data_IF_567917491375
#
_entry.id   IF_567917491375
#
_cell.length_a   1.000
_cell.length_b   1.000
_cell.length_c   1.000
_cell.angle_alpha   90.00
_cell.angle_beta   90.00
_cell.angle_gamma   90.00
#
_symmetry.space_group_name_H-M   'P 1'
#
loop_
_entity.id
_entity.type
_entity.pdbx_description
1 polymer ?
#
# COMPACT_ATOMS: atom_id res chain seq x y z
N UNK A 1 -3.90 8.08 -35.05
CA UNK A 1 -3.43 7.75 -36.28
C UNK A 1 -1.74 8.07 -36.42
N UNK A 2 -1.50 6.99 -37.19
CA UNK A 2 0.38 7.50 -37.81
C UNK A 2 0.46 8.42 -38.56
N UNK A 3 0.95 9.90 -38.28
CA UNK A 3 1.01 10.74 -39.26
C UNK A 3 2.60 10.35 -40.28
N UNK A 4 2.62 10.43 -41.33
CA UNK A 4 3.75 10.01 -42.21
C UNK A 4 3.88 11.79 -42.84
N UNK A 5 5.15 12.51 -42.65
CA UNK A 5 5.70 13.78 -43.07
C UNK A 5 6.74 13.33 -43.90
N UNK A 6 6.85 13.88 -44.79
CA UNK A 6 7.85 13.67 -46.27
C UNK A 6 8.14 14.95 -46.83
N UNK A 7 9.79 15.48 -47.02
CA UNK A 7 9.98 16.27 -48.13
C UNK A 7 10.06 15.78 -49.04
N UNK A 8 9.03 16.88 -49.93
CA UNK A 8 9.17 16.98 -51.05
C UNK A 8 9.67 17.78 -52.56
N UNK A 9 9.82 17.79 -53.57
CA UNK A 9 10.45 18.79 -54.23
C UNK A 9 9.46 18.76 -55.40
N UNK A 10 9.62 20.35 -55.84
CA UNK A 10 8.61 20.39 -56.96
C UNK A 10 9.55 21.33 -57.93
N UNK A 11 9.99 21.34 -59.27
CA UNK A 11 10.39 21.94 -60.43
C UNK A 11 9.95 23.49 -60.36
N UNK A 12 11.15 24.09 -60.37
CA UNK A 12 10.53 25.52 -60.58
C UNK A 12 11.62 27.02 -61.63
N UNK A 13 11.48 27.78 -62.31
CA UNK A 13 12.21 28.32 -62.80
C UNK A 13 12.84 27.37 -64.10
N UNK A 14 11.32 27.10 -65.06
CA UNK A 14 12.56 26.10 -65.90
C UNK A 14 12.87 24.77 -66.03
N UNK A 15 13.23 24.17 -64.71
CA UNK A 15 13.68 23.25 -64.20
C UNK A 15 15.08 23.49 -63.90
N UNK A 16 15.38 24.67 -63.17
CA UNK A 16 17.04 25.14 -62.79
C UNK A 16 17.19 24.82 -61.12
N UNK A 17 15.95 24.97 -60.65
CA UNK A 17 15.59 25.34 -59.34
C UNK A 17 14.84 24.11 -58.83
N UNK A 18 14.76 23.48 -57.99
CA UNK A 18 13.68 22.40 -56.98
C UNK A 18 13.26 23.46 -55.80
N UNK A 19 11.61 23.63 -55.59
CA UNK A 19 11.24 23.96 -54.54
C UNK A 19 10.77 22.99 -53.49
N UNK A 20 11.12 22.96 -52.19
CA UNK A 20 10.81 22.03 -51.25
C UNK A 20 9.34 22.62 -50.37
N UNK A 21 8.85 21.35 -50.13
CA UNK A 21 7.54 21.02 -49.48
C UNK A 21 7.29 20.12 -48.41
N UNK A 22 6.57 20.16 -47.73
CA UNK A 22 6.27 18.87 -46.62
C UNK A 22 4.84 18.18 -47.33
N UNK A 23 4.93 17.01 -47.39
CA UNK A 23 3.74 16.40 -47.49
C UNK A 23 2.66 15.76 -46.40
N UNK A 24 2.03 15.66 -45.87
CA UNK A 24 1.28 15.10 -44.65
C UNK A 24 0.57 14.07 -45.22
N UNK A 25 0.40 13.09 -44.80
CA UNK A 25 -0.64 11.35 -44.60
C UNK A 25 -0.65 11.22 -43.56
N UNK A 26 -1.74 11.15 -43.09
CA UNK A 26 -3.00 11.78 -43.78
C UNK A 26 -2.81 13.23 -43.42
N UNK A 27 -3.49 14.35 -44.38
CA UNK A 27 -3.69 15.75 -44.08
C UNK A 27 -4.56 15.69 -43.00
N UNK A 28 -3.91 16.83 -42.24
CA UNK A 28 -4.30 17.68 -40.72
C UNK A 28 -4.75 18.69 -40.69
N UNK A 29 -5.58 19.31 -39.62
CA UNK A 29 -6.75 19.97 -40.07
C UNK A 29 -6.31 20.85 -38.84
N UNK A 30 -6.30 22.13 -39.58
CA UNK A 30 -5.66 23.54 -38.79
C UNK A 30 -7.07 23.72 -37.63
N UNK A 31 -6.27 24.46 -36.79
CA UNK A 31 -7.34 25.28 -35.59
C UNK A 31 -8.61 26.00 -36.19
N UNK A 32 -8.33 26.84 -37.30
CA UNK A 32 -9.53 27.03 -38.05
C UNK A 32 -10.36 26.14 -38.88
N UNK A 33 -10.00 24.91 -38.83
CA UNK A 33 -11.30 23.83 -39.49
C UNK A 33 -10.24 23.37 -41.24
N UNK A 34 -9.20 24.28 -41.93
CA UNK A 34 -8.73 23.80 -43.30
C UNK A 34 -8.12 22.38 -43.18
N UNK A 35 -8.05 21.97 -44.27
CA UNK A 35 -7.39 20.57 -44.33
C UNK A 35 -6.17 20.73 -45.15
N UNK A 36 -5.22 20.74 -44.41
CA UNK A 36 -3.50 20.91 -45.07
C UNK A 36 -2.92 19.42 -45.25
N UNK A 37 -2.71 19.19 -46.73
CA UNK A 37 -2.01 18.36 -47.05
C UNK A 37 -0.33 18.28 -46.98
N UNK A 38 -0.28 19.80 -47.86
CA UNK A 38 0.85 20.44 -48.54
C UNK A 38 1.07 21.98 -47.65
N UNK A 39 2.18 21.75 -47.49
CA UNK A 39 3.39 23.03 -46.35
C UNK A 39 4.27 23.68 -47.46
N UNK A 40 4.14 24.49 -48.46
CA UNK A 40 5.61 25.59 -49.02
C UNK A 40 6.79 25.67 -48.00
N UNK A 41 7.82 25.14 -47.86
CA UNK A 41 9.07 25.74 -47.06
C UNK A 41 9.44 26.91 -47.54
N UNK A 42 9.15 27.37 -48.95
CA UNK A 42 10.02 28.17 -49.29
C UNK A 42 11.51 28.38 -49.43
N UNK A 43 12.08 27.14 -49.28
CA UNK A 43 13.31 26.24 -49.46
C UNK A 43 13.19 26.21 -51.04
N UNK A 44 14.85 26.51 -51.52
CA UNK A 44 14.85 26.46 -53.41
C UNK A 44 16.50 24.88 -53.42
N UNK A 45 16.71 24.44 -53.95
CA UNK A 45 17.90 23.85 -54.38
C UNK A 45 18.16 24.17 -55.87
N UNK A 46 19.56 24.07 -55.81
CA UNK A 46 20.50 23.99 -57.47
C UNK A 46 19.96 22.36 -57.85
N UNK A 47 19.30 22.62 -58.85
CA UNK A 47 19.28 20.95 -59.83
C UNK A 47 20.43 20.01 -60.15
N UNK A 48 21.62 21.16 -60.90
CA UNK A 48 22.99 21.14 -60.91
C UNK A 48 23.46 22.18 -60.61
N UNK A 49 24.04 21.98 -59.11
CA UNK A 49 25.24 22.33 -58.76
C UNK A 49 26.53 22.87 -59.76
N UNK A 50 26.83 24.37 -59.91
CA UNK A 50 27.77 24.20 -60.65
C UNK A 50 29.32 24.70 -60.29
N UNK A 51 29.05 25.03 -58.85
CA UNK A 51 30.44 25.09 -57.84
C UNK A 51 29.87 24.64 -56.48
N UNK A 52 31.53 24.77 -55.48
CA UNK A 52 31.29 24.06 -54.37
C UNK A 52 30.04 25.07 -53.40
N UNK A 53 30.08 26.38 -53.96
CA UNK A 53 29.15 27.12 -52.96
C UNK A 53 27.77 26.57 -53.27
N UNK A 54 27.41 26.01 -54.49
CA UNK A 54 25.78 25.89 -54.52
C UNK A 54 25.92 24.54 -54.15
N UNK A 55 26.95 23.48 -53.72
CA UNK A 55 26.58 22.10 -53.29
C UNK A 55 26.40 22.42 -51.92
N UNK A 56 27.09 23.02 -51.16
CA UNK A 56 27.12 23.69 -50.33
C UNK A 56 26.39 24.23 -49.46
N UNK A 57 25.25 25.10 -50.10
CA UNK A 57 24.16 25.55 -50.34
C UNK A 57 22.67 24.34 -50.35
N UNK A 58 22.94 23.83 -51.18
CA UNK A 58 22.28 22.37 -51.07
C UNK A 58 22.16 21.55 -49.86
N UNK A 59 23.14 21.24 -49.59
CA UNK A 59 23.80 20.58 -48.18
C UNK A 59 22.87 21.35 -46.85
N UNK A 60 23.24 22.61 -46.69
CA UNK A 60 22.50 23.52 -45.62
C UNK A 60 20.62 23.80 -45.84
N UNK A 61 20.31 23.68 -47.11
CA UNK A 61 19.05 23.60 -47.29
C UNK A 61 18.21 22.43 -47.15
N UNK A 62 18.94 21.22 -47.14
CA UNK A 62 18.40 19.93 -46.80
C UNK A 62 18.45 19.84 -45.26
N UNK A 63 19.41 19.83 -44.70
CA UNK A 63 19.63 19.97 -43.38
C UNK A 63 18.43 20.88 -43.03
N UNK A 64 18.36 22.23 -42.78
CA UNK A 64 16.97 22.76 -42.65
C UNK A 64 15.63 22.14 -43.03
N UNK A 65 15.40 21.62 -44.57
CA UNK A 65 14.02 21.08 -44.45
C UNK A 65 13.78 19.78 -43.54
N UNK A 66 14.77 18.81 -43.10
CA UNK A 66 15.05 17.82 -42.63
C UNK A 66 14.09 18.55 -41.11
N UNK A 67 15.08 19.17 -40.90
CA UNK A 67 14.69 19.74 -38.72
C UNK A 67 13.46 19.98 -39.13
N UNK A 68 12.84 21.04 -40.06
CA UNK A 68 11.36 21.51 -40.13
C UNK A 68 10.50 20.61 -40.34
N UNK A 69 10.53 19.48 -41.33
CA UNK A 69 9.85 18.27 -41.04
C UNK A 69 9.84 17.39 -39.47
N UNK A 70 11.01 17.52 -38.79
CA UNK A 70 10.58 16.56 -37.55
C UNK A 70 9.99 17.64 -36.41
N UNK A 71 10.24 18.71 -36.71
CA UNK A 71 9.52 19.79 -35.62
C UNK A 71 7.95 19.63 -36.03
N UNK A 72 7.35 19.56 -37.38
CA UNK A 72 5.80 19.59 -37.81
C UNK A 72 5.57 17.67 -37.68
N UNK A 73 6.39 16.74 -37.66
CA UNK A 73 6.04 15.66 -37.20
C UNK A 73 5.48 15.48 -35.57
N UNK A 74 7.19 16.03 -34.79
CA UNK A 74 6.46 16.52 -33.40
C UNK A 74 5.03 16.49 -32.72
N UNK A 75 5.16 17.86 -33.65
CA UNK A 75 4.05 19.24 -33.29
C UNK A 75 2.62 18.36 -33.72
N UNK A 76 2.24 17.75 -34.42
CA UNK A 76 1.26 16.73 -34.84
C UNK A 76 0.91 15.37 -33.76
N UNK A 77 2.34 14.55 -33.29
CA UNK A 77 2.23 13.62 -32.60
C UNK A 77 1.93 14.28 -31.10
N UNK A 78 1.83 15.25 -30.67
CA UNK A 78 1.83 15.68 -29.57
C UNK A 78 0.51 16.59 -29.35
N UNK A 79 0.30 16.96 -30.36
CA UNK A 79 -1.52 17.50 -30.62
C UNK A 79 -2.51 16.10 -30.55
N UNK A 80 -2.43 15.25 -31.04
CA UNK A 80 -2.82 13.92 -31.08
C UNK A 80 -2.79 13.56 -29.60
N UNK A 81 -1.69 13.33 -29.27
CA UNK A 81 -1.00 12.95 -27.10
C UNK A 81 -2.04 14.26 -26.34
N UNK A 82 -1.80 14.78 -26.71
CA UNK A 82 -2.87 16.11 -26.14
C UNK A 82 -4.14 15.82 -25.89
N UNK A 83 -5.43 15.52 -26.94
CA UNK A 83 -6.21 15.50 -27.53
C UNK A 83 -6.58 14.17 -26.50
N UNK A 84 -5.97 12.68 -27.09
CA UNK A 84 -6.60 12.16 -26.46
C UNK A 84 -5.77 11.47 -24.22
N UNK A 85 -5.22 12.69 -24.70
CA UNK A 85 -4.83 13.02 -22.56
C UNK A 85 -6.00 13.76 -21.96
N UNK A 86 -6.54 14.75 -22.95
CA UNK A 86 -7.71 15.31 -22.70
C UNK A 86 -8.81 14.61 -22.23
N UNK A 87 -9.70 13.42 -23.08
CA UNK A 87 -10.48 12.80 -23.07
C UNK A 87 -10.54 11.72 -22.14
N UNK A 88 -9.17 11.34 -21.52
CA UNK A 88 -8.88 10.43 -20.67
C UNK A 88 -9.00 11.36 -19.12
N UNK A 89 -8.19 12.33 -19.24
CA UNK A 89 -8.73 13.10 -17.78
C UNK A 89 -9.92 13.88 -17.49
N UNK A 90 -11.15 13.84 -18.66
CA UNK A 90 -12.32 13.85 -18.35
C UNK A 90 -13.07 12.90 -17.82
N UNK A 91 -12.07 11.70 -17.24
CA UNK A 91 -13.05 10.10 -16.63
C UNK A 91 -13.20 10.81 -15.76
N UNK A 92 -13.92 9.53 -14.84
CA UNK A 92 -14.41 9.92 -13.72
C UNK A 92 -13.54 8.96 -12.63
N UNK A 93 -12.84 9.64 -12.30
CA UNK A 93 -11.47 9.22 -10.52
C UNK A 93 -12.21 8.00 -9.71
N UNK A 94 -13.82 8.46 -9.53
CA UNK A 94 -14.48 7.52 -8.41
C UNK A 94 -15.12 6.46 -9.40
N UNK A 95 -15.32 6.51 -10.26
CA UNK A 95 -15.79 5.29 -10.47
C UNK A 95 -14.03 4.44 -10.60
N UNK A 96 -13.40 4.67 -11.27
CA UNK A 96 -11.81 4.46 -11.27
C UNK A 96 -11.49 3.71 -10.18
N UNK A 97 -11.68 4.33 -8.95
CA UNK A 97 -10.84 3.99 -7.41
C UNK A 97 -12.12 3.07 -7.35
N UNK A 98 -13.86 3.47 -7.39
CA UNK A 98 -14.61 1.95 -7.22
C UNK A 98 -14.02 0.88 -7.61
N UNK A 99 -13.80 0.87 -8.63
CA UNK A 99 -13.49 -0.40 -10.09
C UNK A 99 -12.25 -1.08 -9.59
N UNK A 100 -11.50 -0.78 -8.86
CA UNK A 100 -9.74 -0.82 -8.06
C UNK A 100 -10.22 -1.14 -7.00
N UNK A 101 -11.11 -0.72 -5.92
CA UNK A 101 -11.28 -0.86 -4.35
C UNK A 101 -11.50 -2.53 -4.24
N UNK A 102 -12.17 -3.17 -5.06
CA UNK A 102 -12.35 -4.60 -5.09
C UNK A 102 -11.06 -5.28 -5.04
N UNK A 103 -9.81 -5.42 -5.41
CA UNK A 103 -8.98 -5.78 -5.08
C UNK A 103 -7.91 -5.84 -4.06
N UNK A 104 -8.13 -4.47 -3.38
CA UNK A 104 -7.49 -4.20 -2.51
C UNK A 104 -7.79 -3.90 -0.96
N UNK A 105 -9.19 -4.40 -1.06
CA UNK A 105 -9.93 -4.96 0.57
C UNK A 105 -10.30 -3.52 1.34
N UNK A 106 -10.85 -3.86 2.49
CA UNK A 106 -12.35 -2.40 2.90
C UNK A 106 -11.33 -1.55 3.48
N UNK A 107 -9.63 -1.56 3.74
CA UNK A 107 -9.09 -0.38 3.87
C UNK A 107 -9.07 0.37 2.58
N UNK A 108 -9.22 0.15 1.78
CA UNK A 108 -9.29 1.13 0.06
C UNK A 108 -10.86 1.44 0.07
N UNK A 109 -12.05 0.74 0.10
CA UNK A 109 -13.63 1.05 0.30
C UNK A 109 -13.81 2.31 1.45
N UNK A 110 -13.14 2.26 2.83
CA UNK A 110 -13.08 3.13 3.55
C UNK A 110 -12.71 4.69 3.09
N UNK A 111 -11.57 4.33 2.56
CA UNK A 111 -11.19 5.48 1.92
C UNK A 111 -11.99 6.13 0.47
N UNK A 112 -12.60 5.22 0.05
CA UNK A 112 -13.22 5.27 -0.95
C UNK A 112 -14.28 6.09 -0.52
N UNK A 113 -15.28 6.17 0.47
CA UNK A 113 -16.42 6.41 0.98
C UNK A 113 -15.96 7.65 1.56
N UNK A 114 -14.74 8.13 2.43
CA UNK A 114 -14.33 8.94 2.73
C UNK A 114 -13.84 10.54 1.36
N UNK A 115 -13.16 9.83 0.19
CA UNK A 115 -13.13 10.70 -0.60
C UNK A 115 -14.21 11.12 -1.59
N UNK A 116 -15.41 10.17 -1.30
CA UNK A 116 -16.84 10.88 -2.05
C UNK A 116 -17.26 11.46 -1.19
N UNK A 117 -16.82 11.80 -0.18
CA UNK A 117 -17.88 12.76 1.13
C UNK A 117 -17.32 14.29 0.80
N UNK A 118 -15.59 14.01 0.54
CA UNK A 118 -15.12 15.25 0.21
C UNK A 118 -15.02 15.92 -1.06
N UNK A 119 -15.60 14.98 -2.19
CA UNK A 119 -15.68 15.85 -3.33
C UNK A 119 -17.30 15.88 -3.88
N UNK A 120 -17.76 15.30 -3.26
CA UNK A 120 -19.41 15.60 -3.09
C UNK A 120 -19.53 14.50 -4.20
N UNK A 121 -19.51 13.33 -4.46
CA UNK A 121 -19.34 12.40 -5.36
C UNK A 121 -19.14 13.01 -6.91
N UNK A 122 -18.28 13.71 -7.16
CA UNK A 122 -17.93 14.21 -8.32
C UNK A 122 -16.32 14.83 -8.54
N UNK A 123 -15.32 14.01 -9.47
CA UNK A 123 -13.75 13.79 -9.32
C UNK A 123 -13.76 13.43 -10.90
N UNK A 124 -13.04 13.86 -11.17
CA UNK A 124 -12.28 14.04 -12.70
C UNK A 124 -11.19 14.15 -12.76
N UNK A 125 -10.12 12.97 -13.52
CA UNK A 125 -8.86 12.59 -13.10
C UNK A 125 -7.94 14.42 -13.51
N UNK A 126 -8.62 15.11 -14.32
CA UNK A 126 -8.01 16.54 -14.16
C UNK A 126 -7.90 16.81 -12.36
N UNK A 127 -9.06 17.10 -11.81
CA UNK A 127 -8.85 17.65 -10.94
C UNK A 127 -8.27 16.84 -9.45
N UNK A 128 -7.18 15.81 -9.67
CA UNK A 128 -5.97 15.11 -9.36
C UNK A 128 -5.33 16.13 -9.75
N UNK A 129 -4.94 16.72 -8.45
CA UNK A 129 -3.88 17.73 -8.71
C UNK A 129 -2.82 18.09 -7.31
N UNK A 130 -1.44 17.89 -6.69
CA UNK A 130 -0.99 17.92 -5.56
C UNK A 130 -1.99 18.23 -4.55
N UNK A 131 -2.37 19.72 -4.79
CA UNK A 131 -3.31 20.73 -3.72
C UNK A 131 -4.89 19.89 -3.42
N UNK A 132 -5.13 19.18 -4.85
CA UNK A 132 -6.24 18.95 -4.11
C UNK A 132 -6.46 17.67 -3.49
N UNK A 133 -5.19 16.50 -3.32
CA UNK A 133 -4.64 15.35 -2.46
C UNK A 133 -4.36 16.04 -1.33
N UNK A 134 -3.71 16.91 -1.04
CA UNK A 134 -3.61 17.62 0.43
C UNK A 134 -5.01 18.12 0.76
N UNK A 135 -5.54 18.63 0.14
CA UNK A 135 -7.22 19.66 0.41
C UNK A 135 -7.59 17.91 1.31
N UNK A 136 -7.84 16.62 0.55
CA UNK A 136 -8.26 15.36 1.22
C UNK A 136 -7.62 14.56 2.23
N UNK A 137 -6.13 15.14 2.09
CA UNK A 137 -5.02 14.52 3.44
C UNK A 137 -5.75 15.63 5.02
N UNK A 138 -5.99 16.87 4.78
CA UNK A 138 -6.28 17.30 5.78
C UNK A 138 -8.26 17.44 5.91
N UNK A 139 -8.54 16.87 4.91
CA UNK A 139 -10.22 16.39 5.38
C UNK A 139 -9.73 15.30 6.61
N UNK A 140 -9.08 14.61 5.80
CA UNK A 140 -9.03 13.47 6.53
C UNK A 140 -8.71 13.34 8.05
N UNK A 141 -7.67 14.56 8.48
CA UNK A 141 -6.97 14.99 9.56
C UNK A 141 -7.76 15.26 10.44
N UNK A 142 -8.98 16.07 10.08
CA UNK A 142 -9.68 17.71 10.82
C UNK A 142 -11.49 16.21 10.76
N UNK A 143 -11.62 15.60 9.89
CA UNK A 143 -13.28 15.14 10.09
C UNK A 143 -13.39 13.94 10.82
N UNK A 144 -14.21 14.03 11.45
CA UNK A 144 -14.92 13.19 12.76
C UNK A 144 -15.75 11.16 11.75
N UNK A 145 -15.34 10.65 12.38
CA UNK A 145 -15.48 9.50 11.96
C UNK A 145 -17.14 8.93 11.65
N UNK A 146 -17.34 8.57 10.66
CA UNK A 146 -19.03 8.41 9.71
C UNK A 146 -20.09 7.73 10.98
N UNK A 147 -18.99 6.89 11.51
CA UNK A 147 -20.08 6.42 12.74
C UNK A 147 -20.11 6.40 14.32
N UNK A 148 -19.33 7.12 14.19
CA UNK A 148 -19.45 7.55 15.88
C UNK A 148 -18.94 8.83 16.15
N UNK A 149 -18.84 10.07 15.37
CA UNK A 149 -18.87 11.35 15.20
C UNK A 149 -17.36 12.02 16.32
N UNK A 150 -16.37 10.81 16.22
CA UNK A 150 -15.08 11.47 17.00
C UNK A 150 -14.32 11.39 15.79
N UNK A 151 -13.33 12.30 16.32
CA UNK A 151 -12.17 12.20 15.13
C UNK A 151 -11.78 10.98 14.62
N UNK A 152 -11.05 10.75 13.18
CA UNK A 152 -10.67 9.78 12.73
C UNK A 152 -9.56 9.66 13.67
N UNK A 153 -8.80 8.43 14.04
CA UNK A 153 -7.61 8.36 14.78
C UNK A 153 -6.26 8.56 13.35
N UNK A 154 -5.14 9.21 14.03
CA UNK A 154 -4.23 9.60 12.88
C UNK A 154 -4.02 8.60 12.24
N UNK A 155 -3.35 7.46 12.44
CA UNK A 155 -3.16 6.54 11.90
C UNK A 155 -4.20 5.68 10.58
N UNK A 156 -5.63 5.76 11.53
CA UNK A 156 -6.33 5.46 10.33
C UNK A 156 -6.60 6.03 9.11
N UNK A 157 -6.30 7.81 9.71
CA UNK A 157 -6.25 9.04 8.72
C UNK A 157 -5.23 8.29 7.43
N UNK A 158 -3.95 8.46 8.27
CA UNK A 158 -3.18 7.82 7.51
C UNK A 158 -3.41 6.85 6.49
N UNK A 159 -3.54 5.13 6.97
CA UNK A 159 -3.96 4.32 6.44
C UNK A 159 -5.47 4.54 4.83
N UNK A 160 -6.07 5.29 5.29
CA UNK A 160 -6.64 5.57 4.10
C UNK A 160 -6.16 6.93 2.98
N UNK A 161 -5.43 7.61 3.40
CA UNK A 161 -4.65 8.12 2.58
C UNK A 161 -4.00 7.63 1.71
N UNK A 162 -2.87 6.88 2.21
CA UNK A 162 -2.11 5.85 1.64
C UNK A 162 -3.27 5.17 0.46
N UNK A 163 -4.33 4.47 0.93
CA UNK A 163 -5.08 3.72 -0.16
C UNK A 163 -5.04 4.66 -1.26
N UNK A 164 -5.47 5.83 -1.09
CA UNK A 164 -6.39 6.89 -1.70
C UNK A 164 -4.71 7.13 -2.80
N UNK A 165 -3.58 7.86 -2.26
CA UNK A 165 -2.29 7.84 -3.39
C UNK A 165 -1.71 6.70 -3.61
N UNK A 166 -2.27 5.58 -3.38
CA UNK A 166 -1.98 3.70 -4.24
C UNK A 166 -2.82 3.95 -5.39
N UNK A 167 -4.14 4.59 -5.67
CA UNK A 167 -5.09 4.22 -6.42
C UNK A 167 -4.85 5.45 -7.45
N UNK A 168 -4.18 6.40 -7.22
CA UNK A 168 -3.52 7.64 -8.04
C UNK A 168 -2.07 7.49 -8.29
N UNK A 169 -1.70 6.46 -7.81
CA UNK A 169 -0.41 5.71 -8.31
C UNK A 169 -0.28 4.68 -9.42
N UNK A 170 -1.68 4.06 -8.82
CA UNK A 170 -2.08 3.50 -10.51
C UNK A 170 -2.55 3.92 -11.37
N UNK A 171 -3.78 4.75 -11.27
CA UNK A 171 -3.80 6.14 -12.67
C UNK A 171 -2.94 6.68 -13.72
N UNK A 172 -1.52 6.55 -12.93
CA UNK A 172 -0.31 7.25 -12.94
C UNK A 172 0.47 5.57 -14.34
N UNK A 173 0.07 4.51 -13.69
CA UNK A 173 0.88 3.78 -14.04
C UNK A 173 0.16 2.99 -15.46
N UNK A 174 -0.98 3.38 -15.54
CA UNK A 174 -2.60 3.34 -16.05
C UNK A 174 -1.96 3.81 -17.57
N UNK A 175 -1.29 5.03 -17.58
CA UNK A 175 -1.33 6.23 -18.44
C UNK A 175 -2.56 6.90 -18.59
N UNK A 176 -3.10 6.80 -17.49
CA UNK A 176 -4.65 8.18 -17.62
C UNK A 176 -4.25 9.51 -16.86
N UNK A 177 -2.97 9.64 -16.38
CA UNK A 177 -2.23 10.41 -15.35
C UNK A 177 -1.13 10.78 -15.96
N UNK A 178 -0.46 11.71 -16.88
CA UNK A 178 0.73 12.40 -16.97
C UNK A 178 1.73 12.34 -15.96
N UNK A 179 1.59 12.90 -14.93
CA UNK A 179 2.92 12.99 -13.92
C UNK A 179 2.14 11.95 -12.73
N UNK A 180 2.91 11.35 -11.82
CA UNK A 180 2.87 11.00 -11.02
C UNK A 180 2.67 11.92 -9.68
N UNK A 181 1.51 12.14 -9.58
CA UNK A 181 0.88 13.16 -8.63
C UNK A 181 1.20 12.83 -7.12
N UNK A 182 0.93 11.30 -7.19
CA UNK A 182 0.91 10.43 -5.72
C UNK A 182 3.02 11.25 -4.82
N UNK A 183 3.32 11.08 -5.70
CA UNK A 183 5.48 11.12 -5.43
C UNK A 183 5.34 12.57 -5.07
N UNK A 184 4.60 13.55 -5.04
CA UNK A 184 4.33 15.13 -5.20
C UNK A 184 3.89 15.18 -3.77
N UNK A 185 3.02 14.14 -3.05
CA UNK A 185 2.20 14.61 -2.09
C UNK A 185 2.60 13.99 -0.70
N UNK A 186 3.51 14.63 -0.25
CA UNK A 186 3.51 13.88 1.77
C UNK A 186 2.65 13.48 2.29
N UNK A 187 3.06 11.88 2.92
CA UNK A 187 1.72 10.89 3.65
C UNK A 187 1.95 11.68 5.20
N UNK A 188 0.94 11.18 5.51
CA UNK A 188 0.84 11.44 6.82
C UNK A 188 1.23 10.54 7.77
N UNK A 189 2.19 11.08 8.68
CA UNK A 189 3.01 10.09 9.25
C UNK A 189 2.61 9.82 10.64
N UNK A 190 2.86 8.22 10.73
CA UNK A 190 2.30 7.53 11.63
C UNK A 190 3.01 7.75 12.84
N UNK A 191 2.02 7.95 14.03
CA UNK A 191 2.25 7.92 15.30
C UNK A 191 2.08 6.46 15.88
N UNK A 192 3.70 6.45 16.03
CA UNK A 192 3.98 5.15 16.85
C UNK A 192 3.22 5.34 18.07
N UNK A 193 2.42 4.94 18.84
CA UNK A 193 1.43 5.04 19.98
C UNK A 193 2.54 4.95 21.32
N UNK A 194 2.55 5.41 22.60
CA UNK A 194 3.11 5.36 23.38
C UNK A 194 3.38 3.76 24.05
N UNK A 195 4.10 3.29 25.06
CA UNK A 195 4.44 2.36 25.14
C UNK A 195 3.57 1.15 25.52
N UNK A 196 2.93 0.10 24.45
CA UNK A 196 2.01 -0.85 24.13
C UNK A 196 1.89 -1.77 25.93
N UNK A 197 1.08 -1.31 26.52
CA UNK A 197 1.00 -2.09 27.61
C UNK A 197 0.98 -3.96 27.62
N UNK A 198 1.42 -4.37 28.47
CA UNK A 198 1.91 -5.85 28.27
C UNK A 198 1.69 -6.22 29.55
N UNK A 199 1.46 -7.67 29.87
CA UNK A 199 0.97 -7.94 31.53
C UNK A 199 2.35 -8.55 31.62
N UNK A 200 2.29 -7.75 33.45
CA UNK A 200 3.90 -8.58 34.47
C UNK A 200 3.61 -9.68 34.84
N UNK A 201 4.44 -10.42 35.52
CA UNK A 201 4.42 -12.10 35.81
C UNK A 201 3.36 -12.10 37.13
N UNK A 202 3.07 -10.92 38.28
CA UNK A 202 1.87 -10.67 38.84
C UNK A 202 0.98 -10.44 38.08
N UNK A 203 0.84 -9.80 37.26
CA UNK A 203 -0.78 -9.60 36.62
C UNK A 203 -1.11 -11.50 35.75
N UNK A 204 -0.44 -11.71 35.12
CA UNK A 204 -0.49 -13.44 34.68
C UNK A 204 -0.69 -14.16 36.41
N UNK A 205 -0.57 -13.99 37.23
CA UNK A 205 -0.43 -14.31 37.75
C UNK A 205 -2.15 -14.63 38.60
N UNK A 206 -2.55 -12.92 38.65
CA UNK A 206 -3.92 -13.03 39.17
C UNK A 206 -4.78 -13.57 37.79
N UNK A 207 -4.21 -13.26 36.66
CA UNK A 207 -5.06 -13.90 35.56
C UNK A 207 -5.37 -15.29 35.55
N UNK A 208 -4.66 -16.08 36.07
CA UNK A 208 -4.65 -17.77 36.46
C UNK A 208 -5.05 -17.81 37.43
N UNK A 209 -5.36 -17.28 38.15
CA UNK A 209 -6.25 -17.22 39.97
C UNK A 209 -7.81 -17.20 39.50
N UNK A 210 -8.21 -16.05 38.76
CA UNK A 210 -8.97 -15.47 38.99
C UNK A 210 -10.21 -16.65 38.42
N UNK A 211 -11.68 -16.60 39.04
CA UNK A 211 -12.73 -17.39 38.35
C UNK A 211 -13.31 -16.50 37.35
N UNK A 212 -13.91 -17.52 36.27
CA UNK A 212 -14.27 -16.51 35.24
C UNK A 212 -15.42 -17.22 34.12
N UNK A 213 -16.56 -17.40 35.42
CA UNK A 213 -17.58 -18.65 34.83
C UNK A 213 -18.49 -17.99 33.62
N UNK A 214 -18.35 -16.83 33.28
CA UNK A 214 -19.13 -16.38 32.01
C UNK A 214 -19.19 -16.90 30.83
N UNK A 215 -17.70 -17.07 30.78
CA UNK A 215 -16.94 -17.82 28.92
C UNK A 215 -15.64 -18.28 29.66
N UNK A 216 -15.56 -19.23 29.98
CA UNK A 216 -14.11 -19.62 30.62
C UNK A 216 -13.17 -20.18 29.60
N UNK A 217 -14.01 -20.55 28.36
CA UNK A 217 -12.97 -20.75 27.18
C UNK A 217 -12.05 -19.27 26.69
N UNK A 218 -12.85 -18.01 26.72
CA UNK A 218 -11.76 -17.03 26.67
C UNK A 218 -10.68 -16.70 27.57
N UNK A 219 -11.13 -17.46 28.94
CA UNK A 219 -10.11 -17.32 29.76
C UNK A 219 -8.63 -18.51 29.73
N UNK A 220 -9.07 -19.48 28.80
CA UNK A 220 -8.46 -20.46 28.61
C UNK A 220 -7.75 -19.93 27.23
N UNK A 221 -8.17 -19.10 26.35
CA UNK A 221 -7.36 -19.00 25.04
C UNK A 221 -6.41 -18.05 25.32
N UNK A 222 -6.87 -17.15 26.53
CA UNK A 222 -6.13 -15.60 26.66
C UNK A 222 -5.15 -16.10 27.34
N UNK A 223 -4.85 -17.12 28.48
CA UNK A 223 -3.56 -17.61 28.59
C UNK A 223 -2.87 -18.66 27.68
N UNK A 224 -3.45 -19.20 27.43
CA UNK A 224 -3.07 -20.46 26.06
C UNK A 224 -2.06 -18.93 24.72
N UNK A 225 -2.72 -17.77 24.78
CA UNK A 225 -2.23 -16.79 23.81
C UNK A 225 -1.15 -16.28 24.56
N UNK A 226 -0.64 -16.04 25.90
CA UNK A 226 0.45 -15.52 26.71
C UNK A 226 1.90 -16.37 26.40
N UNK A 227 0.92 -17.60 26.96
CA UNK A 227 2.08 -18.71 26.79
C UNK A 227 2.90 -19.21 25.30
N UNK A 228 2.22 -18.81 24.45
CA UNK A 228 2.62 -19.47 22.86
C UNK A 228 2.31 -18.04 21.78
N UNK A 229 2.39 -16.77 22.28
CA UNK A 229 2.14 -15.78 21.57
C UNK A 229 1.73 -15.57 20.06
N UNK A 230 0.61 -16.43 19.75
CA UNK A 230 -0.53 -16.72 18.83
C UNK A 230 -1.28 -15.51 18.46
N UNK A 231 -1.50 -15.31 17.28
CA UNK A 231 -2.49 -14.10 16.72
C UNK A 231 -4.07 -14.35 17.12
N UNK A 232 -4.42 -13.61 17.54
CA UNK A 232 -6.25 -13.66 17.55
C UNK A 232 -6.71 -15.20 16.70
N UNK A 233 -6.07 -14.63 15.20
CA UNK A 233 -6.35 -15.44 14.15
C UNK A 233 -6.74 -17.16 13.77
N UNK A 234 -4.63 -16.93 15.00
CA UNK A 234 -4.67 -18.76 15.05
C UNK A 234 -4.97 -19.33 15.89
N UNK A 235 -5.32 -18.28 16.97
CA UNK A 235 -5.70 -19.57 18.32
C UNK A 235 -7.50 -20.06 17.90
N UNK A 236 -7.97 -18.59 16.83
CA UNK A 236 -9.46 -19.20 16.92
C UNK A 236 -9.34 -20.32 15.78
N UNK A 237 -8.63 -20.43 14.87
CA UNK A 237 -8.52 -21.41 13.77
C UNK A 237 -7.67 -22.65 14.39
N UNK A 238 -7.11 -22.80 15.57
CA UNK A 238 -6.55 -23.95 15.97
C UNK A 238 -7.20 -25.02 16.28
N UNK A 239 -6.81 -25.88 15.25
CA UNK A 239 -7.50 -27.35 15.38
C UNK A 239 -6.05 -28.23 15.46
N UNK A 240 -6.89 -29.85 16.08
CA UNK A 240 -6.20 -30.27 17.29
C UNK A 240 -5.46 -31.64 16.13
N UNK A 241 -5.74 -31.74 14.56
CA UNK A 241 -4.95 -32.49 14.36
C UNK A 241 -3.32 -31.44 13.96
N UNK A 242 -3.42 -29.69 14.01
CA UNK A 242 -2.07 -29.27 14.19
C UNK A 242 -1.45 -29.53 15.03
N UNK A 243 -1.54 -30.49 16.25
CA UNK A 243 -1.05 -30.01 17.80
C UNK A 243 -0.56 -31.77 18.04
N UNK A 244 1.12 -31.94 18.03
CA UNK A 244 2.41 -33.21 18.18
C UNK A 244 2.16 -33.17 19.83
N UNK A 245 1.22 -34.21 20.76
CA UNK A 245 1.41 -34.21 21.98
C UNK A 245 1.83 -35.37 22.32
N UNK A 246 3.09 -36.14 21.47
CA UNK A 246 3.77 -37.58 21.94
C UNK A 246 4.32 -37.88 23.34
N UNK A 247 4.74 -36.19 23.98
CA UNK A 247 5.52 -36.05 25.02
C UNK A 247 5.21 -35.29 25.48
N UNK A 248 5.04 -34.51 26.91
CA UNK A 248 5.27 -33.43 27.52
C UNK A 248 5.81 -32.42 27.37
N UNK A 249 7.66 -33.36 27.26
CA UNK A 249 8.80 -32.57 27.32
C UNK A 249 8.81 -31.99 25.60
N UNK A 250 8.49 -33.13 24.31
CA UNK A 250 8.17 -32.66 22.91
C UNK A 250 7.17 -32.52 22.44
N UNK A 251 6.29 -31.67 23.15
CA UNK A 251 4.90 -30.96 22.54
C UNK A 251 5.09 -30.01 21.29
N UNK A 252 4.39 -30.00 20.57
CA UNK A 252 4.21 -28.95 19.76
C UNK A 252 3.77 -28.57 18.77
N UNK A 253 3.34 -27.55 17.85
CA UNK A 253 2.09 -27.10 16.63
C UNK A 253 2.49 -26.77 16.25
N UNK A 254 2.02 -27.27 14.75
CA UNK A 254 2.10 -26.89 13.37
C UNK A 254 1.38 -25.78 12.88
N UNK A 255 1.59 -25.23 12.92
CA UNK A 255 0.76 -23.78 12.02
C UNK A 255 1.22 -23.45 10.93
N UNK A 256 0.27 -23.00 9.77
CA UNK A 256 0.45 -22.33 8.38
C UNK A 256 0.06 -20.64 8.94
N UNK A 257 0.80 -20.20 9.02
CA UNK A 257 0.71 -18.14 9.00
C UNK A 257 -0.02 -18.01 7.96
N UNK A 258 -1.32 -17.88 8.31
CA UNK A 258 -2.23 -17.06 7.10
C UNK A 258 -1.67 -16.06 6.37
N UNK A 259 -0.84 -15.09 7.53
CA UNK A 259 -0.16 -14.29 6.73
C UNK A 259 0.84 -14.25 5.42
N UNK A 260 1.18 -14.99 5.64
CA UNK A 260 3.15 -15.52 5.46
C UNK A 260 3.10 -16.95 4.36
N UNK A 261 2.19 -17.61 5.01
CA UNK A 261 2.11 -18.90 4.21
C UNK A 261 3.08 -20.19 4.55
N UNK A 262 3.81 -19.72 5.45
CA UNK A 262 4.79 -20.62 5.78
C UNK A 262 4.58 -21.53 7.32
N UNK A 263 4.92 -22.49 7.02
CA UNK A 263 5.09 -23.63 7.90
C UNK A 263 5.80 -23.26 8.99
N UNK A 264 5.74 -23.73 10.32
CA UNK A 264 6.17 -23.17 11.48
C UNK A 264 5.57 -23.85 12.55
N UNK A 265 6.70 -24.70 13.18
CA UNK A 265 6.95 -25.85 13.89
C UNK A 265 7.09 -24.75 15.64
N UNK A 266 5.94 -24.49 16.52
CA UNK A 266 5.91 -24.01 17.71
C UNK A 266 6.39 -25.19 18.76
N UNK A 267 7.34 -25.01 19.63
CA UNK A 267 7.69 -25.69 20.94
C UNK A 267 6.18 -25.36 21.83
N UNK A 268 5.81 -26.48 22.71
CA UNK A 268 4.73 -26.21 23.41
C UNK A 268 5.12 -26.10 25.07
N UNK A 269 5.24 -25.35 25.94
CA UNK A 269 5.46 -25.27 27.31
C UNK A 269 4.27 -26.01 27.81
N UNK A 270 4.97 -27.16 29.03
CA UNK A 270 4.20 -28.21 29.90
C UNK A 270 2.34 -27.35 30.10
N UNK A 271 2.83 -25.95 30.42
CA UNK A 271 1.74 -25.19 30.86
C UNK A 271 1.01 -24.74 29.87
N UNK A 272 1.17 -24.66 28.55
CA UNK A 272 0.63 -24.11 27.11
C UNK A 272 0.22 -25.59 27.46
N UNK A 273 0.44 -26.26 27.04
CA UNK A 273 -0.35 -27.95 26.75
C UNK A 273 -1.13 -28.52 27.94
N UNK A 274 -1.48 -27.93 29.35
CA UNK A 274 -1.96 -27.72 30.33
C UNK A 274 -3.50 -27.12 29.88
N UNK A 275 -3.27 -26.11 29.50
CA UNK A 275 -4.25 -25.18 29.27
C UNK A 275 -5.15 -25.87 27.92
N UNK A 276 -4.78 -26.87 27.38
CA UNK A 276 -5.53 -26.95 26.00
C UNK A 276 -6.44 -28.23 26.41
N UNK A 277 -6.50 -28.55 27.55
CA UNK A 277 -7.86 -29.40 28.04
C UNK A 277 -7.49 -31.21 27.86
N UNK A 278 -8.37 -31.96 27.71
CA UNK A 278 -8.55 -33.39 27.47
C UNK A 278 -8.12 -33.06 25.79
N UNK A 279 -7.55 -33.80 25.00
CA UNK A 279 -7.00 -34.18 23.42
C UNK A 279 -8.50 -34.65 22.99
N UNK A 280 -8.77 -34.34 21.93
CA UNK A 280 -9.39 -34.97 20.61
C UNK A 280 -8.54 -35.34 19.29
N UNK A 281 -9.44 -36.05 18.31
CA UNK A 281 -8.51 -36.55 17.23
C UNK A 281 -8.56 -35.47 16.01
N UNK A 282 -10.04 -34.46 16.23
CA UNK A 282 -9.69 -33.45 15.43
C UNK A 282 -10.47 -32.25 15.54
N UNK A 283 -10.93 -31.50 15.49
CA UNK A 283 -11.81 -30.29 15.67
C UNK A 283 -11.27 -28.76 15.95
N UNK A 284 -11.89 -27.90 16.37
CA UNK A 284 -11.14 -26.58 16.79
C UNK A 284 -11.36 -26.95 18.24
N UNK A 285 -9.71 -25.78 18.90
CA UNK A 285 -9.90 -26.59 20.30
C UNK A 285 -10.33 -25.36 21.22
N UNK A 286 -10.94 -24.21 20.73
CA UNK A 286 -11.30 -23.18 21.54
C UNK A 286 -12.90 -23.11 20.70
N UNK A 287 -13.41 -24.48 20.31
CA UNK A 287 -14.65 -24.13 19.67
C UNK A 287 -15.77 -23.35 20.28
N UNK A 288 -16.99 -22.16 19.67
CA UNK A 288 -17.72 -21.55 19.86
C UNK A 288 -16.88 -20.17 20.30
N UNK A 289 -15.94 -20.10 20.50
CA UNK A 289 -14.92 -18.88 20.75
C UNK A 289 -15.09 -18.18 19.04
N UNK A 290 -15.53 -16.90 19.27
CA UNK A 290 -15.35 -15.55 18.01
C UNK A 290 -14.65 -14.75 18.69
N UNK A 291 -14.56 -13.56 17.49
CA UNK A 291 -13.98 -12.61 17.73
C UNK A 291 -14.22 -11.39 18.43
N UNK A 292 -15.62 -11.63 18.12
CA UNK A 292 -16.79 -10.35 18.81
C UNK A 292 -16.58 -10.87 20.37
N UNK A 293 -16.42 -12.05 20.86
CA UNK A 293 -16.47 -12.90 22.22
C UNK A 293 -15.36 -12.49 22.98
N UNK A 294 -14.22 -12.63 22.16
CA UNK A 294 -12.79 -11.90 22.61
C UNK A 294 -13.11 -10.59 22.89
N UNK A 295 -13.47 -9.89 21.90
CA UNK A 295 -13.32 -8.06 21.88
C UNK A 295 -14.16 -7.83 23.57
N UNK A 296 -15.00 -8.68 23.56
CA UNK A 296 -16.30 -8.33 24.63
C UNK A 296 -15.42 -8.97 25.54
N UNK A 297 -15.40 -9.76 26.09
CA UNK A 297 -15.10 -10.56 27.30
C UNK A 297 -13.85 -10.79 27.65
N UNK A 298 -12.39 -10.66 27.11
CA UNK A 298 -11.57 -9.94 27.60
C UNK A 298 -11.09 -8.61 28.34
N UNK A 299 -11.74 -7.16 28.08
CA UNK A 299 -11.44 -6.22 28.91
C UNK A 299 -12.29 -6.73 29.96
N UNK A 300 -13.39 -7.62 30.57
CA UNK A 300 -14.09 -7.82 31.04
C UNK A 300 -13.36 -8.79 32.31
N UNK A 301 -12.52 -10.07 31.67
CA UNK A 301 -11.62 -10.74 32.49
C UNK A 301 -10.29 -10.05 33.03
N UNK A 302 -10.01 -9.31 32.36
CA UNK A 302 -8.91 -8.00 33.12
C UNK A 302 -9.40 -7.64 33.82
N UNK A 303 -10.36 -6.48 33.86
CA UNK A 303 -10.61 -5.72 34.55
C UNK A 303 -11.39 -7.18 36.31
N UNK A 304 -11.47 -8.15 35.67
CA UNK A 304 -12.23 -9.58 37.38
C UNK A 304 -10.75 -9.75 37.74
N UNK A 305 -9.72 -9.80 36.96
CA UNK A 305 -8.58 -9.93 37.56
C UNK A 305 -7.83 -9.04 38.31
N UNK A 306 -8.57 -7.82 38.49
CA UNK A 306 -7.92 -6.60 38.98
C UNK A 306 -6.86 -5.69 38.65
N UNK A 307 -6.72 -6.10 37.34
CA UNK A 307 -5.60 -5.48 36.08
C UNK A 307 -6.21 -3.97 35.69
N UNK A 308 -5.80 -2.89 36.18
CA UNK A 308 -6.19 -1.87 35.72
C UNK A 308 -5.86 -1.48 34.14
N UNK A 309 -4.70 -2.04 33.45
CA UNK A 309 -4.34 -1.82 31.95
C UNK A 309 -5.58 -1.69 31.40
N UNK A 310 -5.16 -1.41 30.02
CA UNK A 310 -5.53 -1.68 28.66
C UNK A 310 -5.31 -2.94 28.07
N UNK A 311 -5.59 -3.83 28.31
CA UNK A 311 -5.30 -5.05 27.77
C UNK A 311 -6.74 -5.50 26.26
N UNK A 312 -5.61 -5.99 25.46
CA UNK A 312 -6.68 -6.78 24.55
C UNK A 312 -6.43 -8.11 23.97
N UNK A 313 -7.10 -8.75 23.53
CA UNK A 313 -6.81 -10.15 22.88
C UNK A 313 -4.77 -9.65 22.57
N UNK A 314 -4.67 -8.84 21.52
CA UNK A 314 -3.69 -9.00 20.91
C UNK A 314 -1.96 -8.82 21.63
N UNK A 315 -2.69 -8.06 22.71
CA UNK A 315 -1.46 -7.39 23.58
C UNK A 315 -0.82 -9.26 24.53
N UNK A 316 -1.62 -10.00 23.94
CA UNK A 316 -1.33 -11.31 24.77
C UNK A 316 0.09 -12.09 24.75
N UNK A 317 0.11 -11.46 23.25
CA UNK A 317 1.66 -12.10 22.43
C UNK A 317 2.36 -10.91 22.53
N UNK A 318 1.79 -9.45 22.34
CA UNK A 318 3.40 -8.55 23.40
C UNK A 318 3.91 -9.62 24.81
N UNK A 319 2.29 -9.90 25.54
CA UNK A 319 3.29 -10.13 26.76
C UNK A 319 4.14 -11.47 27.38
N UNK A 320 3.87 -12.41 25.72
CA UNK A 320 4.66 -13.36 25.45
C UNK A 320 5.72 -12.82 24.86
N UNK A 321 6.43 -12.21 24.05
CA UNK A 321 7.18 -11.49 23.44
C UNK A 321 8.29 -11.08 24.76
N UNK A 322 7.81 -9.86 25.58
CA UNK A 322 8.56 -9.29 26.85
C UNK A 322 8.62 -10.17 27.70
N UNK A 323 7.83 -11.29 27.85
CA UNK A 323 8.76 -12.44 28.91
C UNK A 323 9.60 -12.96 28.35
N UNK A 324 9.42 -13.39 27.07
CA UNK A 324 11.05 -13.85 26.27
C UNK A 324 12.11 -13.17 26.80
N UNK A 325 11.84 -11.82 25.93
CA UNK A 325 13.23 -10.99 25.83
C UNK A 325 13.49 -10.76 28.13
N UNK A 326 12.65 -10.62 28.81
CA UNK A 326 12.97 -10.71 30.21
C UNK A 326 13.87 -11.55 30.44
N UNK A 327 13.79 -12.82 30.11
CA UNK A 327 14.16 -14.05 30.52
C UNK A 327 15.83 -14.46 29.96
N UNK A 328 15.57 -13.28 28.86
CA UNK A 328 17.06 -13.22 28.06
C UNK A 328 17.20 -13.83 26.90
N UNK A 329 16.11 -14.44 26.32
CA UNK A 329 15.77 -14.85 24.81
C UNK A 329 16.09 -13.61 23.79
N UNK A 330 17.27 -13.81 22.99
CA UNK A 330 17.73 -13.20 21.49
C UNK A 330 16.64 -12.58 20.79
N UNK A 331 16.43 -11.68 20.12
CA UNK A 331 15.48 -10.56 19.40
C UNK A 331 14.96 -12.10 18.07
N UNK A 332 16.04 -12.62 17.47
CA UNK A 332 15.92 -13.46 16.74
C UNK A 332 15.35 -14.59 16.94
N UNK A 333 15.75 -15.37 18.13
CA UNK A 333 14.76 -16.43 18.42
C UNK A 333 13.34 -16.03 18.69
N UNK A 334 12.78 -14.90 19.41
CA UNK A 334 11.58 -14.19 19.24
C UNK A 334 10.95 -13.98 18.38
N UNK A 335 11.91 -13.34 17.62
CA UNK A 335 10.63 -13.19 15.87
C UNK A 335 10.80 -14.66 15.32
N UNK A 336 11.51 -15.52 15.22
CA UNK A 336 11.54 -16.51 14.92
C UNK A 336 9.83 -17.27 15.40
N UNK A 337 9.83 -16.91 16.72
CA UNK A 337 8.72 -18.12 17.57
C UNK A 337 7.37 -17.25 17.02
N UNK A 338 7.31 -15.82 17.38
CA UNK A 338 6.59 -15.30 16.54
C UNK A 338 6.11 -15.24 14.65
N UNK A 339 6.67 -16.17 14.01
CA UNK A 339 6.70 -16.25 12.92
C UNK A 339 6.62 -14.55 12.48
N UNK A 340 7.11 -13.72 12.76
CA UNK A 340 7.73 -12.55 11.89
C UNK A 340 8.51 -12.40 10.73
N UNK A 341 8.38 -11.85 9.80
CA UNK A 341 8.85 -12.56 8.58
C UNK A 341 10.22 -11.14 8.30
N UNK A 342 9.98 -9.85 9.36
CA UNK A 342 11.71 -8.81 9.44
C UNK A 342 11.61 -9.01 10.87
N UNK A 343 12.52 -9.29 11.55
CA UNK A 343 13.41 -8.68 12.84
C UNK A 343 12.80 -7.13 13.36
N UNK A 344 12.85 -6.23 12.50
CA UNK A 344 12.78 -4.91 12.80
C UNK A 344 10.92 -5.03 13.39
N UNK A 345 10.09 -5.70 13.26
CA UNK A 345 8.92 -6.21 13.89
C UNK A 345 8.90 -6.39 15.30
N UNK A 346 9.97 -6.64 15.93
CA UNK A 346 10.53 -7.14 16.89
C UNK A 346 11.27 -6.44 17.97
N UNK A 347 11.90 -5.79 17.18
CA UNK A 347 12.76 -4.78 17.87
C UNK A 347 11.68 -3.51 18.91
N UNK A 348 10.46 -3.19 18.30
CA UNK A 348 9.47 -2.40 19.15
C UNK A 348 9.74 -3.21 20.84
N UNK A 349 10.08 -4.53 20.78
CA UNK A 349 9.76 -5.00 22.45
C UNK A 349 10.83 -4.51 23.04
N UNK A 350 12.43 -4.64 22.31
CA UNK A 350 13.64 -4.05 23.12
C UNK A 350 13.83 -2.40 23.36
N UNK A 351 12.64 -1.71 22.86
CA UNK A 351 12.59 -0.30 22.55
C UNK A 351 11.75 -0.54 24.24
N UNK A 352 10.64 -1.46 24.51
CA UNK A 352 9.84 -1.28 25.81
C UNK A 352 10.31 -2.03 27.17
N UNK A 353 11.70 -2.37 26.96
CA UNK A 353 12.25 -3.33 28.03
C UNK A 353 13.52 -2.32 28.71
N UNK A 354 13.43 -1.41 29.73
CA UNK A 354 14.35 -0.67 30.17
C UNK A 354 15.10 -1.73 31.09
N UNK A 355 14.99 -2.56 31.94
CA UNK A 355 15.55 -3.62 32.42
C UNK A 355 16.67 -4.60 31.76
N UNK A 356 16.42 -4.58 30.69
CA UNK A 356 17.82 -5.22 29.99
C UNK A 356 18.99 -4.12 29.74
N UNK A 357 18.52 -2.64 29.51
CA UNK A 357 19.71 -1.79 29.44
C UNK A 357 20.37 -1.63 30.68
N UNK A 358 18.88 -2.04 31.88
CA UNK A 358 19.99 -1.88 33.34
C UNK A 358 20.84 -2.84 33.73
N UNK A 359 20.40 -3.84 33.50
CA UNK A 359 20.84 -5.41 33.55
C UNK A 359 22.30 -5.42 32.39
N UNK A 360 22.10 -5.14 31.65
CA UNK A 360 23.80 -5.37 30.97
C UNK A 360 24.78 -3.88 31.29
N UNK A 361 23.96 -2.56 31.95
CA UNK A 361 24.96 -1.92 32.38
C UNK A 361 25.57 -2.64 33.91
N UNK A 362 24.83 -3.07 34.73
CA UNK A 362 25.26 -3.61 35.71
C UNK A 362 26.47 -5.17 35.93
N UNK A 363 26.37 -5.77 34.44
CA UNK A 363 27.36 -6.55 34.24
C UNK A 363 29.09 -5.95 33.99
N UNK A 364 28.97 -4.66 33.25
CA UNK A 364 30.15 -4.09 33.57
C UNK A 364 30.59 -3.57 34.65
#
# INVERSE_FOLDING_TARGET
MSYRVKVRERKKNKGAMLSLYLEFMPPYVTPNGECVRYENLNLELYVNPANEIQEKHNRMINEIAETIRCERYITLVQKDYIALSKDKLSGDFIEYFHNNCKYYGIKFECSLRHFRKYCGNKCQFKDIIPSYCEGFKNYLLRHKCLHHQKKLARNTAAAYFSAFLNIVSLAYKDGILSTNVAANVKTITWKHGDSKEYLTESEIKRLEKVKFDIFPEVKQASLFAIYTGLRRSDVLALDWRNLHLRSKKNAYMTLIIHKTQNKVRLPLSETAVKLLGKPLKEGVIFNGLTEHALNKYVPMLIKTAGISKHITFHRFRDTFAMRLLDNGVDIYTIATLLGHKQVSSTQIYVRLSPQKARKALMKL
#
